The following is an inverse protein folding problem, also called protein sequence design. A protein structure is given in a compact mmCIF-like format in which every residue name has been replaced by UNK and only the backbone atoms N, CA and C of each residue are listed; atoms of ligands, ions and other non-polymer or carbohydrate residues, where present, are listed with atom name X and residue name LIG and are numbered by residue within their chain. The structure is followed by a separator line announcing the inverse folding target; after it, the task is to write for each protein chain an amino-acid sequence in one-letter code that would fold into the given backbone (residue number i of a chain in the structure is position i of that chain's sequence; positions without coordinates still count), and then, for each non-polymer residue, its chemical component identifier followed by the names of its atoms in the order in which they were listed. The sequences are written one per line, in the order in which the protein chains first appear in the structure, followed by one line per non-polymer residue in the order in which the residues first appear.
data_IF_306156733571
#
_entry.id   IF_306156733571
#
_cell.length_a   1.000
_cell.length_b   1.000
_cell.length_c   1.000
_cell.angle_alpha   90.00
_cell.angle_beta   90.00
_cell.angle_gamma   90.00
#
_symmetry.space_group_name_H-M   'P 1'
#
loop_
_entity.id
_entity.type
_entity.pdbx_description
1 polymer ?
#
# COMPACT_ATOMS: atom_id res chain seq x y z
N UNK A 1 -17.70 22.22 25.00
CA UNK A 1 -16.50 22.40 24.13
C UNK A 1 -16.39 22.89 22.90
N UNK A 2 -15.33 23.38 22.89
CA UNK A 2 -15.38 24.36 21.18
C UNK A 2 -14.62 22.94 20.24
N UNK A 3 -15.84 23.09 19.61
CA UNK A 3 -15.70 22.32 17.96
C UNK A 3 -14.03 22.95 17.48
N UNK A 4 -13.56 24.24 18.32
CA UNK A 4 -12.48 24.07 17.16
C UNK A 4 -11.32 23.65 17.63
N UNK A 5 -11.26 22.58 18.83
CA UNK A 5 -9.98 22.10 19.46
C UNK A 5 -9.69 20.44 18.92
N UNK A 6 -10.61 19.92 17.71
CA UNK A 6 -10.91 18.12 17.55
C UNK A 6 -10.02 18.23 16.24
N UNK A 7 -8.84 18.02 15.79
CA UNK A 7 -8.25 17.34 15.04
C UNK A 7 -9.28 16.63 14.38
N UNK A 8 -9.52 16.58 12.34
CA UNK A 8 -10.42 16.05 11.69
C UNK A 8 -9.76 15.19 10.53
N UNK A 9 -9.56 13.89 10.71
CA UNK A 9 -8.98 13.18 9.68
C UNK A 9 -9.31 13.94 8.30
N UNK A 10 -8.24 13.52 7.68
CA UNK A 10 -8.14 14.55 6.12
C UNK A 10 -7.51 13.82 5.43
N UNK A 11 -8.14 14.10 3.91
CA UNK A 11 -7.60 12.80 2.65
C UNK A 11 -5.84 13.30 2.71
N UNK A 12 -5.61 12.52 2.71
CA UNK A 12 -3.72 12.60 2.18
C UNK A 12 -3.59 12.96 0.83
N UNK A 13 -4.05 12.02 0.03
CA UNK A 13 -3.47 12.05 -1.54
C UNK A 13 -4.19 10.52 -2.15
N UNK A 14 -4.16 10.45 -3.72
CA UNK A 14 -4.65 9.61 -4.31
C UNK A 14 -3.19 8.91 -5.00
N UNK A 15 -2.72 7.77 -5.26
CA UNK A 15 -1.69 7.29 -5.95
C UNK A 15 -2.81 6.53 -7.00
N UNK A 16 -2.63 7.04 -8.51
CA UNK A 16 -3.57 6.79 -9.72
C UNK A 16 -2.20 5.56 -10.52
N UNK A 17 -3.02 4.99 -10.99
CA UNK A 17 -1.91 3.71 -11.89
C UNK A 17 -2.54 3.80 -13.12
N UNK A 18 -2.42 4.04 -14.40
CA UNK A 18 -3.45 3.91 -15.09
C UNK A 18 -2.70 3.58 -16.58
N UNK A 19 -3.72 2.02 -16.51
CA UNK A 19 -3.06 1.35 -17.50
C UNK A 19 -3.29 1.87 -19.23
N UNK A 20 -2.26 1.94 -20.09
CA UNK A 20 -2.71 1.97 -21.11
C UNK A 20 -3.65 0.54 -22.33
N UNK A 21 -3.96 1.41 -22.77
CA UNK A 21 -4.92 -0.03 -23.73
C UNK A 21 -5.92 -0.90 -23.07
N UNK A 22 -6.61 -0.89 -22.20
CA UNK A 22 -7.70 -1.92 -21.71
C UNK A 22 -8.61 -2.46 -22.64
N UNK A 23 -8.74 -1.81 -23.79
CA UNK A 23 -9.92 -2.33 -24.74
C UNK A 23 -10.51 -3.79 -24.85
N UNK A 24 -9.88 -4.52 -23.76
CA UNK A 24 -9.81 -6.39 -24.38
C UNK A 24 -10.45 -6.52 -22.55
N UNK A 25 -10.86 -7.39 -22.29
CA UNK A 25 -12.19 -7.75 -21.08
C UNK A 25 -10.89 -9.16 -20.65
N UNK A 26 -10.97 -8.42 -19.10
CA UNK A 26 -10.05 -9.48 -18.49
C UNK A 26 -10.99 -11.16 -17.92
N UNK A 27 -10.22 -11.97 -18.18
CA UNK A 27 -10.36 -13.29 -17.62
C UNK A 27 -9.90 -13.75 -17.03
N UNK A 28 -9.75 -14.58 -15.66
CA UNK A 28 -9.74 -15.34 -14.49
C UNK A 28 -9.19 -14.49 -13.36
N UNK A 29 -10.18 -13.73 -13.45
CA UNK A 29 -9.70 -12.34 -12.38
C UNK A 29 -10.19 -12.99 -11.38
N UNK A 30 -9.04 -12.69 -10.30
CA UNK A 30 -9.23 -13.18 -8.95
C UNK A 30 -8.54 -12.29 -7.87
N UNK A 31 -9.50 -11.51 -7.09
CA UNK A 31 -8.51 -10.74 -5.74
C UNK A 31 -8.60 -11.33 -4.74
N UNK A 32 -7.73 -11.41 -3.82
CA UNK A 32 -7.07 -12.14 -2.45
C UNK A 32 -6.62 -11.25 -1.69
N UNK A 33 -6.65 -11.51 -0.08
CA UNK A 33 -6.04 -11.23 0.45
C UNK A 33 -5.45 -12.67 1.48
N UNK A 34 -4.02 -12.61 1.96
CA UNK A 34 -3.67 -13.51 2.63
C UNK A 34 -3.80 -13.29 3.97
N UNK A 35 -4.51 -13.20 4.76
CA UNK A 35 -4.38 -12.84 6.68
C UNK A 35 -2.96 -13.37 6.85
N UNK A 36 -2.73 -14.94 6.68
CA UNK A 36 -1.07 -15.31 7.04
C UNK A 36 -0.03 -14.27 6.50
N UNK A 37 -0.30 -14.18 5.50
CA UNK A 37 0.79 -12.99 5.07
C UNK A 37 0.91 -11.59 4.89
N UNK A 38 0.10 -11.10 4.87
CA UNK A 38 -0.78 -9.44 5.23
C UNK A 38 -0.61 -9.23 3.42
N UNK A 39 -0.78 -9.77 2.71
CA UNK A 39 -0.30 -9.36 1.39
C UNK A 39 -2.01 -9.59 0.49
N UNK A 40 -2.00 -8.51 -0.21
CA UNK A 40 -3.14 -8.46 -1.24
C UNK A 40 -2.27 -9.13 -2.66
N UNK A 41 -3.21 -9.60 -3.29
CA UNK A 41 -3.39 -10.25 -4.69
C UNK A 41 -4.52 -9.37 -5.56
N UNK A 42 -3.70 -9.47 -6.52
CA UNK A 42 -4.57 -9.08 -8.02
C UNK A 42 -4.03 -9.86 -8.94
N UNK A 43 -5.22 -11.09 -9.74
CA UNK A 43 -4.52 -12.20 -10.70
C UNK A 43 -5.82 -11.58 -11.86
N UNK A 44 -4.89 -11.72 -13.43
CA UNK A 44 -6.27 -12.05 -14.01
C UNK A 44 -5.16 -12.17 -15.70
N UNK A 45 -5.97 -12.79 -16.57
CA UNK A 45 -5.58 -13.23 -18.05
C UNK A 45 -6.06 -12.05 -19.04
N UNK A 46 -5.51 -10.89 -19.58
CA UNK A 46 -6.19 -10.21 -20.96
C UNK A 46 -5.08 -10.56 -21.99
N UNK A 47 -5.28 -10.52 -23.33
CA UNK A 47 -4.73 -11.06 -24.51
C UNK A 47 -3.53 -12.21 -24.07
N UNK A 48 -4.29 -12.93 -23.75
CA UNK A 48 -3.04 -14.43 -23.41
C UNK A 48 -1.74 -14.01 -22.09
N UNK A 49 -1.73 -12.60 -21.80
CA UNK A 49 -0.81 -12.58 -20.83
C UNK A 49 -1.54 -12.59 -19.54
N UNK A 50 -0.86 -13.09 -18.41
CA UNK A 50 -1.35 -13.04 -17.28
C UNK A 50 -0.57 -11.88 -16.80
N UNK A 51 -1.41 -11.21 -15.77
CA UNK A 51 -1.11 -10.03 -14.90
C UNK A 51 -1.23 -10.35 -13.48
N UNK A 52 -0.24 -9.94 -12.63
CA UNK A 52 -0.44 -10.33 -11.17
C UNK A 52 0.17 -8.99 -10.49
N UNK A 53 -0.79 -8.98 -9.51
CA UNK A 53 0.08 -7.31 -8.43
C UNK A 53 -0.25 -7.88 -7.57
N UNK A 54 0.86 -7.13 -6.42
CA UNK A 54 1.10 -7.62 -5.18
C UNK A 54 1.10 -6.43 -4.09
N UNK A 55 0.41 -6.36 -3.32
CA UNK A 55 0.41 -5.35 -2.32
C UNK A 55 0.73 -5.19 -0.90
N UNK A 56 1.55 -4.91 -0.06
CA UNK A 56 1.94 -5.50 1.15
C UNK A 56 2.35 -3.69 1.80
N UNK A 57 2.13 -3.46 3.00
CA UNK A 57 2.90 -2.59 3.69
C UNK A 57 3.77 -3.25 5.04
N UNK A 58 4.96 -2.86 4.34
CA UNK A 58 6.07 -2.92 4.70
C UNK A 58 6.44 -2.34 6.47
N UNK A 59 6.25 -3.17 7.18
CA UNK A 59 6.18 -2.36 8.55
C UNK A 59 7.88 -2.13 8.82
N UNK A 60 9.14 -3.19 8.89
CA UNK A 60 10.66 -2.76 8.98
C UNK A 60 11.14 -1.68 7.77
N UNK A 61 10.69 -1.69 6.68
CA UNK A 61 10.82 -0.59 5.41
C UNK A 61 9.87 0.56 5.51
N UNK A 62 9.06 0.92 6.23
CA UNK A 62 7.87 1.86 6.84
C UNK A 62 7.61 2.37 4.84
N UNK A 63 7.21 1.32 4.35
CA UNK A 63 6.47 1.54 2.79
C UNK A 63 5.59 0.73 2.44
N UNK A 64 5.07 1.57 1.64
CA UNK A 64 3.78 0.70 0.94
C UNK A 64 4.66 0.17 0.31
N UNK A 65 4.67 -1.09 -0.64
CA UNK A 65 4.82 -1.87 -1.86
C UNK A 65 4.12 -2.53 -2.67
N UNK A 66 4.17 -2.19 -3.51
CA UNK A 66 3.62 -2.36 -5.02
C UNK A 66 4.24 -3.49 -6.00
N UNK A 67 4.17 -4.40 -5.76
CA UNK A 67 4.33 -5.03 -7.31
C UNK A 67 3.42 -5.43 -8.42
N UNK A 68 4.09 -4.98 -9.44
CA UNK A 68 3.25 -5.36 -10.83
C UNK A 68 4.05 -5.93 -11.83
N UNK A 69 3.51 -7.48 -12.43
CA UNK A 69 4.08 -8.47 -12.80
C UNK A 69 3.03 -9.11 -14.46
N UNK A 70 4.21 -9.72 -14.84
CA UNK A 70 3.65 -9.98 -16.48
C UNK A 70 4.15 -11.69 -16.54
N UNK A 71 3.68 -12.54 -14.99
CA UNK A 71 4.79 -13.78 -15.35
C UNK A 71 4.86 -14.76 -16.42
N UNK A 72 5.71 -15.34 -16.83
CA UNK A 72 5.95 -16.07 -18.42
C UNK A 72 5.85 -14.99 -19.87
N UNK A 73 5.89 -13.67 -19.53
CA UNK A 73 5.44 -12.85 -20.57
C UNK A 73 6.82 -11.69 -19.95
N UNK A 74 7.28 -11.12 -21.60
CA UNK A 74 8.22 -9.43 -21.22
C UNK A 74 7.55 -8.72 -21.96
N UNK A 75 8.40 -7.49 -21.40
CA UNK A 75 7.71 -6.20 -22.37
C UNK A 75 5.85 -5.69 -21.79
N UNK A 76 5.59 -6.08 -21.23
CA UNK A 76 4.01 -6.10 -21.28
C UNK A 76 3.35 -5.34 -20.54
N UNK A 77 4.09 -4.57 -19.10
CA UNK A 77 3.67 -3.47 -18.57
C UNK A 77 3.64 -2.10 -19.24
N UNK A 78 2.52 -1.36 -19.47
CA UNK A 78 1.96 -0.15 -19.99
C UNK A 78 1.17 0.54 -19.71
N UNK A 79 1.85 1.55 -18.27
CA UNK A 79 0.75 2.41 -17.63
C UNK A 79 1.80 3.67 -17.07
N UNK A 80 0.84 4.62 -16.98
CA UNK A 80 1.27 5.94 -15.73
C UNK A 80 0.73 5.29 -14.01
N UNK A 81 1.60 6.34 -14.01
CA UNK A 81 1.98 6.56 -12.10
C UNK A 81 1.74 8.18 -11.91
N UNK A 82 0.99 8.81 -11.16
CA UNK A 82 0.77 9.60 -10.78
C UNK A 82 0.38 9.93 -9.16
N UNK A 83 0.58 11.04 -8.45
CA UNK A 83 -0.04 11.40 -7.20
C UNK A 83 -0.84 12.70 -7.50
N UNK A 84 -2.23 12.17 -6.73
CA UNK A 84 -2.83 13.38 -6.76
C UNK A 84 -2.96 14.36 -5.34
N UNK A 85 -2.96 15.77 -5.39
CA UNK A 85 -3.45 16.68 -4.28
C UNK A 85 -4.56 16.05 -3.44
N UNK A 86 -4.98 16.00 -2.28
CA UNK A 86 -5.99 16.02 -2.00
C UNK A 86 -6.51 17.28 -1.62
N UNK A 87 -5.40 18.38 -1.65
CA UNK A 87 -6.04 20.10 -1.19
C UNK A 87 -5.19 21.05 -2.03
N UNK A 88 -6.22 22.36 -1.89
CA UNK A 88 -5.03 23.34 -2.94
C UNK A 88 -3.75 23.71 -1.89
N UNK A 89 -3.36 24.20 -2.46
CA UNK A 89 -1.71 24.43 -1.81
C UNK A 89 -0.53 23.27 -1.59
N UNK A 90 -1.14 21.96 -2.15
CA UNK A 90 -0.03 21.14 -2.04
C UNK A 90 1.16 21.06 -3.37
N UNK A 91 2.05 21.08 -3.48
CA UNK A 91 3.26 20.89 -4.27
C UNK A 91 3.97 19.44 -4.65
N UNK A 92 3.36 19.08 -6.03
CA UNK A 92 3.64 17.88 -6.61
C UNK A 92 4.84 18.47 -7.66
N UNK A 93 6.07 17.61 -7.53
CA UNK A 93 7.59 17.58 -7.91
C UNK A 93 7.68 16.24 -8.67
N UNK A 94 8.04 15.75 -9.62
CA UNK A 94 8.31 14.98 -10.49
C UNK A 94 10.45 14.87 -10.90
N UNK A 95 11.06 13.59 -10.03
CA UNK A 95 12.37 13.76 -10.94
C UNK A 95 12.59 12.20 -11.13
N UNK A 96 12.97 12.01 -12.28
CA UNK A 96 13.49 10.82 -13.19
C UNK A 96 12.67 9.64 -12.56
N UNK A 97 12.91 8.82 -11.75
CA UNK A 97 11.85 7.77 -10.89
C UNK A 97 11.07 7.70 -9.60
N UNK A 98 10.86 9.51 -9.42
CA UNK A 98 10.42 9.68 -8.07
C UNK A 98 8.91 10.70 -8.10
N UNK A 99 8.14 10.52 -7.52
CA UNK A 99 7.11 11.59 -7.19
C UNK A 99 7.03 11.95 -6.26
N UNK A 100 6.97 12.94 -5.88
CA UNK A 100 6.93 14.07 -4.21
C UNK A 100 5.90 15.18 -3.99
N UNK A 101 5.00 14.68 -3.18
CA UNK A 101 3.72 15.10 -2.52
C UNK A 101 4.19 15.73 -1.62
N UNK A 102 4.13 17.24 -1.45
CA UNK A 102 4.12 17.59 -0.40
C UNK A 102 3.58 19.25 0.06
N UNK A 103 2.61 19.23 1.39
CA UNK A 103 1.85 20.28 1.78
C UNK A 103 2.15 20.71 3.09
N UNK A 104 1.37 21.61 3.51
CA UNK A 104 0.87 22.46 4.73
C UNK A 104 0.12 22.57 4.79
N UNK A 105 -0.36 22.33 6.60
CA UNK A 105 -1.76 22.65 7.09
C UNK A 105 -1.13 23.71 8.30
N UNK A 106 -2.38 24.03 8.97
CA UNK A 106 -2.17 25.19 9.59
C UNK A 106 -0.81 25.16 10.80
N UNK A 107 -0.52 23.98 11.53
CA UNK A 107 0.39 23.57 12.00
C UNK A 107 1.42 22.50 11.49
N UNK A 108 0.60 22.25 10.89
CA UNK A 108 1.87 20.18 10.28
C UNK A 108 2.32 20.56 8.63
N UNK A 109 3.65 20.02 8.28
CA UNK A 109 3.71 19.68 7.07
C UNK A 109 3.10 17.72 7.08
N UNK A 110 2.72 17.76 5.75
CA UNK A 110 3.26 16.14 5.46
C UNK A 110 3.19 16.07 3.86
N UNK A 111 4.08 14.95 3.62
CA UNK A 111 4.81 14.76 2.58
C UNK A 111 4.17 13.61 2.23
N UNK A 112 4.09 13.04 0.68
CA UNK A 112 4.44 11.83 0.50
C UNK A 112 5.41 11.53 -0.46
N UNK A 113 6.31 10.53 -0.75
CA UNK A 113 7.24 10.18 -1.88
C UNK A 113 7.39 8.74 -2.43
N UNK A 114 6.87 8.69 -4.01
CA UNK A 114 6.46 7.82 -4.59
C UNK A 114 8.10 7.34 -5.47
N UNK A 115 8.89 5.96 -5.18
CA UNK A 115 9.62 5.61 -6.07
C UNK A 115 9.22 4.11 -7.27
N UNK A 116 9.64 4.68 -8.55
CA UNK A 116 9.46 3.54 -8.99
C UNK A 116 10.82 2.75 -9.68
N UNK A 117 10.83 1.77 -9.55
CA UNK A 117 11.69 0.45 -10.15
C UNK A 117 11.06 -0.55 -10.64
N UNK A 118 11.67 0.08 -12.29
CA UNK A 118 11.10 -1.20 -13.46
C UNK A 118 12.21 -2.17 -13.73
N UNK A 119 11.90 -3.15 -14.08
CA UNK A 119 12.49 -4.28 -14.70
C UNK A 119 12.25 -4.18 -15.92
N UNK A 120 13.09 -4.17 -17.10
CA UNK A 120 13.21 -4.43 -18.50
C UNK A 120 12.70 -2.67 -18.89
N UNK A 121 12.16 -2.64 -19.84
CA UNK A 121 11.27 -1.49 -20.66
C UNK A 121 12.08 -0.41 -19.94
N UNK A 122 10.92 1.12 -20.28
CA UNK A 122 11.59 2.49 -20.15
C UNK A 122 10.84 3.06 -19.30
N UNK A 123 11.46 3.97 -18.32
CA UNK A 123 10.68 4.60 -17.03
C UNK A 123 10.96 6.24 -18.23
N UNK A 124 9.77 7.12 -18.20
CA UNK A 124 9.72 8.31 -18.96
C UNK A 124 9.16 9.46 -17.71
N UNK A 125 9.86 10.20 -17.23
CA UNK A 125 9.22 11.35 -16.68
C UNK A 125 8.42 12.80 -17.24
N UNK A 126 7.39 13.05 -16.62
CA UNK A 126 6.62 14.13 -17.33
C UNK A 126 6.50 15.08 -15.93
N UNK A 127 5.79 16.19 -16.24
CA UNK A 127 5.54 17.00 -15.41
C UNK A 127 4.87 16.78 -14.12
N UNK A 128 4.02 16.07 -13.67
CA UNK A 128 3.26 15.26 -13.45
C UNK A 128 2.89 13.99 -12.90
N UNK A 129 3.99 13.11 -13.68
CA UNK A 129 3.67 11.83 -13.91
C UNK A 129 5.21 11.12 -14.38
N UNK A 130 4.87 9.43 -14.12
CA UNK A 130 5.88 8.88 -14.64
C UNK A 130 5.12 8.23 -15.69
N UNK A 131 6.27 7.50 -16.96
CA UNK A 131 5.23 6.77 -17.66
C UNK A 131 5.76 5.76 -17.99
N UNK A 132 5.55 4.23 -17.29
CA UNK A 132 6.62 3.14 -17.99
C UNK A 132 5.91 2.34 -19.03
N UNK A 133 6.76 1.89 -20.00
CA UNK A 133 6.82 1.22 -21.33
C UNK A 133 7.67 0.20 -21.51
N UNK A 134 6.75 -0.83 -22.01
CA UNK A 134 7.32 -2.25 -22.22
C UNK A 134 8.21 -2.70 -20.97
N UNK A 135 7.68 -2.60 -19.58
CA UNK A 135 8.51 -3.14 -18.72
C UNK A 135 8.17 -4.59 -18.36
N UNK A 136 9.08 -5.38 -17.47
CA UNK A 136 8.83 -6.75 -17.54
C UNK A 136 8.00 -7.03 -16.11
N UNK A 137 8.52 -6.40 -15.13
CA UNK A 137 7.71 -5.71 -13.81
C UNK A 137 8.52 -4.64 -13.32
N UNK A 138 7.17 -4.29 -12.50
CA UNK A 138 7.36 -2.67 -11.94
C UNK A 138 7.41 -2.54 -10.07
N UNK A 139 8.30 -2.39 -9.26
CA UNK A 139 8.13 -2.47 -7.97
C UNK A 139 8.12 -0.76 -7.73
N UNK A 140 6.89 -0.21 -6.93
CA UNK A 140 6.33 0.61 -6.00
C UNK A 140 6.57 1.15 -5.01
N UNK A 141 7.68 2.12 -4.58
CA UNK A 141 7.67 2.21 -3.21
C UNK A 141 7.01 3.50 -2.94
N UNK A 142 5.67 3.48 -2.10
CA UNK A 142 5.09 4.72 -1.34
C UNK A 142 5.46 4.83 0.03
N UNK A 143 6.30 6.14 0.45
CA UNK A 143 6.61 6.32 2.11
C UNK A 143 5.55 7.64 2.31
N UNK A 144 5.17 7.83 3.39
CA UNK A 144 4.10 9.08 3.21
C UNK A 144 3.96 9.34 5.03
N UNK A 145 4.15 10.35 5.08
CA UNK A 145 4.08 11.24 6.84
C UNK A 145 3.37 12.29 7.11
N UNK A 146 3.20 12.95 7.89
CA UNK A 146 3.31 13.98 9.09
C UNK A 146 4.67 14.23 9.76
N UNK A 147 4.65 15.66 9.93
CA UNK A 147 5.76 16.07 11.12
C UNK A 147 4.89 15.99 12.34
N UNK A 148 3.95 15.48 12.80
CA UNK A 148 3.20 15.34 14.13
C UNK A 148 3.95 14.54 15.11
N UNK A 149 3.95 15.35 16.06
CA UNK A 149 4.38 14.15 17.45
C UNK A 149 3.45 14.53 18.80
N UNK A 150 2.72 13.50 18.77
CA UNK A 150 2.12 13.98 20.26
C UNK A 150 2.50 14.10 21.80
N UNK A 151 3.89 13.87 21.72
CA UNK A 151 5.15 14.05 22.71
C UNK A 151 5.15 15.16 22.72
N UNK A 152 5.17 15.96 21.57
CA UNK A 152 5.80 17.61 22.12
C UNK A 152 4.46 18.58 22.54
N UNK A 153 4.59 19.75 23.17
CA UNK A 153 3.56 20.95 23.44
C UNK A 153 2.70 21.29 22.73
N UNK A 154 3.78 21.21 21.30
CA UNK A 154 3.08 21.82 20.05
C UNK A 154 2.81 21.07 19.11
N UNK A 155 2.77 20.04 19.18
CA UNK A 155 2.41 18.36 18.17
C UNK A 155 3.42 18.62 17.03
N UNK A 156 4.19 19.15 17.19
CA UNK A 156 5.60 18.95 16.16
C UNK A 156 6.62 19.13 16.60
N UNK A 157 7.56 18.56 15.99
CA UNK A 157 8.78 18.28 16.12
C UNK A 157 10.08 18.35 15.23
N UNK A 158 9.68 18.17 13.74
CA UNK A 158 10.42 18.35 13.08
C UNK A 158 10.19 19.66 12.00
N UNK A 159 10.98 20.14 11.50
CA UNK A 159 10.42 21.34 9.88
C UNK A 159 10.20 20.41 8.66
N UNK A 160 9.80 21.25 7.98
CA UNK A 160 9.20 20.12 6.74
C UNK A 160 10.56 19.70 6.17
N UNK A 161 11.48 20.25 5.92
CA UNK A 161 12.84 19.83 5.72
C UNK A 161 13.18 18.65 6.44
N UNK A 162 13.41 18.30 7.69
CA UNK A 162 13.61 17.13 8.56
C UNK A 162 12.67 16.25 8.07
N UNK A 163 11.39 16.33 7.80
CA UNK A 163 10.23 15.69 7.56
C UNK A 163 10.99 14.90 6.12
N UNK A 164 11.31 15.74 4.88
CA UNK A 164 11.62 15.54 3.81
C UNK A 164 12.73 14.58 3.79
N UNK A 165 13.49 14.96 4.62
CA UNK A 165 14.77 14.00 4.54
C UNK A 165 14.72 12.37 5.54
N UNK A 166 13.82 12.57 6.68
CA UNK A 166 13.68 11.44 7.16
C UNK A 166 12.53 10.50 6.57
N UNK A 167 11.83 10.59 5.20
CA UNK A 167 11.01 10.10 4.28
C UNK A 167 12.17 9.91 2.87
N UNK A 168 13.03 10.38 2.90
CA UNK A 168 14.24 10.33 1.75
C UNK A 168 14.97 9.10 1.80
N UNK A 169 15.65 9.40 3.69
CA UNK A 169 16.23 8.13 3.85
C UNK A 169 15.59 7.43 3.80
N UNK A 170 14.02 6.74 4.96
CA UNK A 170 13.23 5.62 4.41
C UNK A 170 13.33 5.31 3.23
N UNK A 171 12.86 5.96 2.42
CA UNK A 171 12.77 5.31 1.12
C UNK A 171 14.24 4.77 0.60
N UNK A 172 15.16 5.47 0.93
CA UNK A 172 16.62 5.33 0.18
C UNK A 172 16.71 3.82 0.55
N UNK A 173 16.36 3.51 2.12
CA UNK A 173 17.05 2.47 2.62
C UNK A 173 16.22 1.00 1.42
N UNK A 174 14.79 0.95 1.31
CA UNK A 174 14.18 0.17 0.91
C UNK A 174 14.50 -0.12 -0.38
N UNK A 175 15.29 0.38 -1.67
CA UNK A 175 15.54 0.73 -2.63
C UNK A 175 16.59 0.07 -2.21
N UNK A 176 17.56 -0.15 -1.71
CA UNK A 176 18.65 -1.16 -1.28
C UNK A 176 18.27 -2.68 -1.67
N UNK A 177 16.85 -3.07 -1.27
CA UNK A 177 16.24 -3.96 -1.64
C UNK A 177 15.97 -4.56 -2.76
N UNK A 178 16.08 -5.58 -3.61
CA UNK A 178 14.74 -6.09 -4.03
C UNK A 178 13.41 -6.57 -3.89
N UNK A 179 12.85 -6.87 -4.53
CA UNK A 179 11.46 -6.98 -4.41
C UNK A 179 11.25 -8.12 -3.37
N UNK A 180 11.68 -9.08 -3.89
CA UNK A 180 12.01 -10.19 -3.18
C UNK A 180 12.33 -10.54 -1.50
N UNK A 181 13.39 -9.43 -1.05
CA UNK A 181 13.70 -9.37 -0.07
C UNK A 181 12.96 -8.15 0.73
N UNK A 182 12.46 -7.23 -0.07
CA UNK A 182 11.01 -6.70 0.46
C UNK A 182 10.15 -7.44 1.01
N UNK A 183 9.88 -8.53 0.33
CA UNK A 183 8.69 -9.25 0.97
C UNK A 183 9.24 -10.24 1.71
N UNK A 184 10.04 -10.93 2.01
CA UNK A 184 10.66 -11.40 2.68
C UNK A 184 10.81 -10.80 4.30
N UNK A 185 11.19 -9.59 4.15
CA UNK A 185 11.21 -8.57 5.26
C UNK A 185 10.44 -8.72 6.03
N UNK A 186 8.78 -8.82 5.51
CA UNK A 186 7.71 -7.98 5.50
C UNK A 186 7.13 -9.67 6.06
N UNK A 187 7.43 -10.51 5.58
CA UNK A 187 6.87 -11.56 6.24
C UNK A 187 7.59 -12.24 7.55
N UNK A 188 9.02 -12.04 7.32
CA UNK A 188 9.74 -12.51 8.69
C UNK A 188 8.82 -11.69 9.96
N UNK A 189 8.31 -10.14 9.48
CA UNK A 189 8.17 -9.61 10.62
C UNK A 189 6.66 -9.81 11.45
N UNK A 190 5.63 -9.66 9.96
CA UNK A 190 4.02 -10.32 10.52
C UNK A 190 4.00 -11.22 10.98
N UNK A 191 4.43 -12.66 9.89
CA UNK A 191 4.44 -14.28 9.95
C UNK A 191 4.48 -14.52 12.00
N UNK A 192 5.36 -14.24 12.54
CA UNK A 192 5.49 -14.66 13.62
C UNK A 192 4.51 -14.13 14.94
N UNK A 193 4.01 -12.77 14.36
CA UNK A 193 2.89 -11.83 15.08
C UNK A 193 1.61 -12.38 14.64
N UNK A 194 1.41 -12.76 13.74
CA UNK A 194 0.14 -13.22 13.33
C UNK A 194 0.00 -14.75 13.89
N UNK A 195 0.80 -15.65 13.71
CA UNK A 195 1.31 -17.05 14.07
C UNK A 195 1.16 -17.48 15.41
N UNK A 196 1.00 -16.02 16.56
CA UNK A 196 0.49 -16.57 18.07
C UNK A 196 -0.79 -17.10 18.47
N UNK A 197 -1.28 -16.71 17.70
CA UNK A 197 -3.02 -17.38 18.18
C UNK A 197 -3.22 -18.17 16.93
N UNK A 198 -3.93 -18.81 16.61
CA UNK A 198 -4.63 -19.70 15.73
C UNK A 198 -5.90 -20.48 16.46
N UNK A 199 -7.04 -19.82 15.66
CA UNK A 199 -8.51 -20.74 15.75
C UNK A 199 -8.84 -21.38 14.72
N UNK A 200 -9.01 -22.71 15.34
CA UNK A 200 -9.51 -23.83 14.57
C UNK A 200 -10.64 -24.31 14.90
N UNK A 201 -11.84 -24.21 14.27
CA UNK A 201 -13.40 -24.68 14.61
C UNK A 201 -13.76 -25.90 13.83
N UNK A 202 -12.82 -27.13 13.61
CA UNK A 202 -12.62 -27.79 12.05
C UNK A 202 -13.75 -27.57 11.02
N UNK A 203 -13.71 -26.42 10.84
CA UNK A 203 -14.36 -25.79 9.35
C UNK A 203 -14.20 -25.98 8.27
N UNK A 204 -15.01 -26.65 7.21
CA UNK A 204 -14.16 -27.12 6.32
C UNK A 204 -14.34 -25.68 5.10
N UNK A 205 -13.12 -26.05 4.62
CA UNK A 205 -12.84 -24.58 3.48
C UNK A 205 -14.32 -24.52 2.58
N UNK A 206 -14.63 -23.81 2.21
CA UNK A 206 -15.75 -23.48 1.13
C UNK A 206 -15.41 -23.44 0.04
N UNK A 207 -15.53 -23.56 -1.36
CA UNK A 207 -15.46 -23.48 -2.50
C UNK A 207 -16.16 -22.50 -3.25
N UNK A 208 -16.74 -21.83 -2.71
CA UNK A 208 -17.03 -20.42 -3.09
C UNK A 208 -16.08 -18.93 -2.37
N UNK A 209 -16.63 -17.86 -3.09
CA UNK A 209 -15.41 -16.53 -2.49
C UNK A 209 -16.34 -16.36 -1.58
N UNK A 210 -15.32 -15.45 -0.82
CA UNK A 210 -16.00 -14.75 0.71
C UNK A 210 -16.96 -14.35 0.62
N UNK A 211 -17.02 -13.24 -0.81
CA UNK A 211 -18.07 -12.16 -0.76
C UNK A 211 -19.32 -13.13 -0.86
N UNK A 212 -19.57 -13.96 -2.09
CA UNK A 212 -20.08 -15.03 -2.02
C UNK A 212 -20.99 -15.72 -0.73
N UNK A 213 -19.96 -16.02 0.27
CA UNK A 213 -20.43 -17.22 1.12
C UNK A 213 -21.17 -16.19 2.12
N UNK A 214 -20.58 -14.82 2.15
CA UNK A 214 -21.63 -14.06 3.34
C UNK A 214 -22.65 -13.45 2.60
N UNK A 215 -22.87 -12.79 1.36
CA UNK A 215 -24.50 -12.93 0.96
C UNK A 215 -25.22 -13.84 0.95
N UNK A 216 -24.63 -15.51 0.93
CA UNK A 216 -25.86 -16.22 1.36
C UNK A 216 -26.43 -16.30 2.89
N UNK A 217 -25.81 -15.41 3.74
CA UNK A 217 -26.57 -15.49 5.08
C UNK A 217 -26.69 -17.03 6.09
N UNK A 218 -25.61 -18.15 5.30
CA UNK A 218 -25.46 -19.29 6.11
C UNK A 218 -24.97 -18.93 7.12
N UNK A 219 -25.28 -20.10 8.34
CA UNK A 219 -24.64 -19.75 9.40
C UNK A 219 -23.27 -20.49 9.17
N UNK A 220 -21.67 -20.37 9.45
CA UNK A 220 -20.79 -20.88 8.73
C UNK A 220 -19.73 -20.53 10.26
N UNK A 221 -19.08 -21.79 10.20
CA UNK A 221 -17.63 -21.90 11.39
C UNK A 221 -17.00 -21.72 10.74
N UNK A 222 -16.91 -21.54 9.70
CA UNK A 222 -15.45 -20.91 8.16
C UNK A 222 -15.64 -19.03 8.51
N UNK A 223 -16.64 -18.75 8.32
CA UNK A 223 -16.52 -17.34 8.68
C UNK A 223 -16.78 -16.69 9.73
N UNK A 224 -16.90 -17.52 11.12
CA UNK A 224 -17.05 -17.17 12.47
C UNK A 224 -15.31 -17.04 12.58
N UNK A 225 -14.57 -18.36 12.15
CA UNK A 225 -12.85 -18.24 12.13
C UNK A 225 -12.93 -17.27 11.31
N UNK A 226 -13.04 -17.15 10.55
CA UNK A 226 -12.17 -15.69 9.33
C UNK A 226 -12.14 -14.37 9.91
N UNK A 227 -13.80 -14.00 10.35
CA UNK A 227 -13.90 -12.93 11.06
C UNK A 227 -13.32 -12.62 12.24
N UNK A 228 -12.89 -13.75 12.81
CA UNK A 228 -11.75 -13.76 14.14
C UNK A 228 -10.51 -13.22 13.93
N UNK A 229 -9.81 -14.34 12.80
CA UNK A 229 -8.47 -13.54 12.22
C UNK A 229 -8.46 -12.31 11.19
N UNK A 230 -9.63 -12.04 10.58
CA UNK A 230 -9.59 -10.98 9.74
C UNK A 230 -9.47 -9.43 11.29
N UNK A 231 -10.13 -9.65 12.21
CA UNK A 231 -9.59 -8.47 13.01
C UNK A 231 -9.05 -9.00 13.60
N UNK A 232 -7.59 -9.66 13.75
CA UNK A 232 -6.55 -9.94 14.37
C UNK A 232 -5.71 -9.30 13.17
N UNK A 233 -5.63 -9.85 11.80
CA UNK A 233 -4.89 -9.19 10.70
C UNK A 233 -5.45 -7.41 10.96
N UNK A 234 -6.67 -6.85 10.88
CA UNK A 234 -7.05 -5.44 11.51
C UNK A 234 -6.08 -4.61 12.38
N UNK A 235 -5.82 -5.24 13.63
CA UNK A 235 -5.76 -4.73 14.73
C UNK A 235 -3.65 -4.68 13.89
N UNK A 236 -3.12 -5.98 13.99
CA UNK A 236 -1.89 -6.29 13.64
C UNK A 236 -1.00 -5.27 12.59
N UNK A 237 -2.11 -4.57 11.94
CA UNK A 237 -2.14 -3.69 10.52
C UNK A 237 -2.26 -2.11 10.86
N UNK A 238 -3.16 -2.12 12.12
CA UNK A 238 -2.46 -0.68 12.30
C UNK A 238 -2.44 0.12 13.52
N UNK A 239 -1.73 -0.93 14.49
CA UNK A 239 -1.52 -0.25 15.23
C UNK A 239 -0.32 -1.15 16.09
N UNK A 240 0.61 -0.94 16.03
CA UNK A 240 2.23 -1.62 16.36
C UNK A 240 3.23 -0.81 17.13
N UNK A 241 3.55 -0.48 17.73
CA UNK A 241 4.68 -0.24 18.62
C UNK A 241 4.17 1.42 18.81
N UNK A 242 2.64 1.88 18.85
CA UNK A 242 2.26 2.59 19.25
C UNK A 242 1.31 3.04 20.83
N UNK A 243 1.86 3.75 21.40
CA UNK A 243 1.17 4.29 22.33
C UNK A 243 -0.33 4.77 22.30
N UNK A 244 -1.43 4.39 21.30
CA UNK A 244 -2.40 4.61 20.74
C UNK A 244 -3.23 3.43 21.03
N UNK A 245 -4.29 3.90 20.86
CA UNK A 245 -5.40 2.54 20.77
C UNK A 245 -5.85 2.32 19.22
N UNK A 246 -6.11 1.09 18.90
CA UNK A 246 -6.86 0.87 17.81
C UNK A 246 -8.26 2.10 17.42
N UNK A 247 -8.60 2.35 16.58
CA UNK A 247 -9.43 3.08 15.79
C UNK A 247 -10.45 2.57 14.67
N UNK A 248 -11.60 2.89 14.51
CA UNK A 248 -12.13 2.47 12.99
C UNK A 248 -11.12 2.54 11.46
N UNK A 249 -10.53 4.06 11.83
CA UNK A 249 -9.87 4.87 10.69
C UNK A 249 -8.20 3.95 10.77
N UNK A 250 -8.00 3.08 11.26
CA UNK A 250 -6.98 2.03 11.21
C UNK A 250 -5.37 2.65 11.73
#
# INVERSE_FOLDING_TARGET
GSTTERGAYQSFGDLYIDFKNQDSIATEYRRELSLDDAIGTVSYQQNGVQYLREYFVSYPDKAIVMRLSTPGSKGKLNFTVSLSEARPGTHLEVDKSSIFLHGNLDLLSYEAQLKVLNEGGTLISDSDKLSIEEADAVTLLLVAATNFDLSSATYVTETAEQLHNRLTNSLQQATTKNYKELKAAHLNDYRPLFNRVQLDLNAKLPTIPTDELVRSHKESLYLDMLYFQYGRYLMLSSSRGMNLPNNLQG
#
